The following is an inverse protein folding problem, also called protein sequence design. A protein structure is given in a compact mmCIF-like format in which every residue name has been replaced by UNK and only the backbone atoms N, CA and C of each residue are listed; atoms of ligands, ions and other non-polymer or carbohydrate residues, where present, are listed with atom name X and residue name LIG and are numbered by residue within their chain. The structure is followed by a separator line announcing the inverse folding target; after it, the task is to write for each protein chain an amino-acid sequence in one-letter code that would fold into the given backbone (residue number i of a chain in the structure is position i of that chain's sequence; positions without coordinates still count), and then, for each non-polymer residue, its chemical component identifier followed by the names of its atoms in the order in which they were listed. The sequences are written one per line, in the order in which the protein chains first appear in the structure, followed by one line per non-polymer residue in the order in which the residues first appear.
data_IF_909054276877
#
_entry.id   IF_909054276877
#
_cell.length_a   1.000
_cell.length_b   1.000
_cell.length_c   1.000
_cell.angle_alpha   90.00
_cell.angle_beta   90.00
_cell.angle_gamma   90.00
#
_symmetry.space_group_name_H-M   'P 1'
#
loop_
_entity.id
_entity.type
_entity.pdbx_description
1 polymer ?
#
# COMPACT_ATOMS: atom_id res chain seq x y z
N UNK A 1 11.11 10.21 7.95
CA UNK A 1 9.88 10.38 7.29
C UNK A 1 9.57 8.97 7.71
N UNK A 2 9.81 7.57 8.03
CA UNK A 2 9.17 7.00 7.69
C UNK A 2 8.87 6.38 9.40
N UNK A 3 10.05 7.00 10.48
CA UNK A 3 10.02 6.75 11.67
C UNK A 3 8.92 7.59 12.68
N UNK A 4 8.92 9.17 11.83
CA UNK A 4 8.08 9.75 12.25
C UNK A 4 6.33 9.57 12.20
N UNK A 5 6.50 8.86 11.10
CA UNK A 5 4.75 8.02 11.64
C UNK A 5 4.42 7.42 12.28
N UNK A 6 5.55 6.39 12.72
CA UNK A 6 5.30 5.43 13.80
C UNK A 6 4.90 5.91 14.83
N UNK A 7 6.07 6.89 15.35
CA UNK A 7 5.75 8.15 16.76
C UNK A 7 4.53 8.96 16.52
N UNK A 8 3.70 9.39 15.54
CA UNK A 8 2.82 10.17 15.21
C UNK A 8 1.63 9.26 15.61
N UNK A 9 1.25 8.05 14.84
CA UNK A 9 0.79 7.33 15.16
C UNK A 9 0.36 6.69 16.24
N UNK A 10 1.93 6.37 17.19
CA UNK A 10 1.70 6.00 18.72
C UNK A 10 1.59 7.24 19.66
N UNK A 11 1.53 8.54 19.29
CA UNK A 11 1.29 9.40 19.99
C UNK A 11 -0.57 9.82 19.75
N UNK A 12 -0.91 9.03 18.22
CA UNK A 12 -2.28 9.53 18.03
C UNK A 12 -3.01 8.38 18.92
N UNK A 13 -2.63 7.39 19.07
CA UNK A 13 -3.64 6.32 19.53
C UNK A 13 -3.19 5.98 21.15
N UNK A 14 -1.68 6.62 21.87
CA UNK A 14 -1.78 6.51 23.18
C UNK A 14 -1.14 8.07 23.34
N UNK A 15 -1.83 9.24 23.64
CA UNK A 15 -1.56 9.94 24.10
C UNK A 15 -0.47 9.84 25.25
N UNK A 16 -1.09 9.55 26.67
CA UNK A 16 -0.57 9.03 27.36
C UNK A 16 1.14 8.82 27.70
N UNK A 17 1.52 8.02 27.23
CA UNK A 17 3.02 8.10 26.73
C UNK A 17 3.91 9.49 26.50
N UNK A 18 3.43 10.74 25.95
CA UNK A 18 3.72 11.46 25.85
C UNK A 18 4.44 11.62 27.61
N UNK A 19 3.13 11.92 28.20
CA UNK A 19 3.39 12.13 29.48
C UNK A 19 4.23 11.18 30.34
N UNK A 20 4.05 10.06 30.27
CA UNK A 20 5.08 9.08 30.72
C UNK A 20 6.52 9.46 30.24
N UNK A 21 6.93 9.51 29.24
CA UNK A 21 8.23 10.00 28.26
C UNK A 21 8.62 10.79 29.15
N UNK A 22 8.13 12.00 29.73
CA UNK A 22 8.73 13.17 30.23
C UNK A 22 8.30 13.24 31.87
N UNK A 23 7.92 11.79 32.55
CA UNK A 23 8.40 11.76 33.73
C UNK A 23 6.84 11.97 34.55
N UNK A 24 6.04 12.37 33.47
CA UNK A 24 4.65 12.76 34.59
C UNK A 24 3.43 12.03 34.67
N UNK A 25 2.54 12.04 35.61
CA UNK A 25 1.44 11.17 35.68
C UNK A 25 0.81 10.63 34.00
N UNK A 26 0.37 9.55 34.04
CA UNK A 26 -0.39 9.20 32.34
C UNK A 26 -1.82 10.16 32.10
N UNK A 27 -3.03 10.15 33.56
CA UNK A 27 -3.90 10.74 33.88
C UNK A 27 -3.90 11.58 33.40
N UNK A 28 -2.30 13.01 33.03
CA UNK A 28 -2.62 13.79 32.55
C UNK A 28 -2.94 14.36 30.69
N UNK A 29 -3.14 13.36 30.31
CA UNK A 29 -3.55 12.72 29.17
C UNK A 29 -4.68 13.60 28.63
N UNK A 30 -5.83 13.09 29.69
CA UNK A 30 -7.07 13.57 29.97
C UNK A 30 -7.44 14.86 29.30
N UNK A 31 -6.53 15.66 29.96
CA UNK A 31 -6.60 17.31 30.11
C UNK A 31 -6.44 17.59 28.44
N UNK A 32 -5.77 16.75 27.74
CA UNK A 32 -5.21 16.77 26.28
C UNK A 32 -6.00 16.35 25.42
N UNK A 33 -5.81 17.02 24.11
CA UNK A 33 -5.95 16.89 22.22
C UNK A 33 -4.42 16.03 21.72
N UNK A 34 -4.53 15.37 21.41
CA UNK A 34 -3.40 15.43 20.58
C UNK A 34 -4.03 15.57 18.78
N UNK A 35 -2.98 16.56 17.81
CA UNK A 35 -2.94 16.71 17.18
C UNK A 35 -1.62 17.28 16.16
N UNK A 36 -2.12 17.17 14.61
CA UNK A 36 -1.50 17.86 13.91
C UNK A 36 -1.69 19.07 13.27
N UNK A 37 -0.84 20.36 13.45
CA UNK A 37 -1.09 21.56 12.83
C UNK A 37 -0.02 22.13 11.64
N UNK A 38 -1.09 22.68 10.85
CA UNK A 38 -0.20 22.96 9.30
C UNK A 38 -0.18 24.55 9.19
N UNK A 39 0.71 25.27 9.54
CA UNK A 39 0.77 26.72 9.26
C UNK A 39 0.90 27.07 7.88
N UNK A 40 -0.42 27.60 7.49
CA UNK A 40 -0.77 28.31 6.30
C UNK A 40 0.36 28.98 5.67
N UNK A 41 1.20 29.89 6.15
CA UNK A 41 2.01 31.12 5.57
C UNK A 41 3.53 30.31 5.06
N UNK A 42 3.71 29.21 5.53
CA UNK A 42 5.11 29.07 5.00
C UNK A 42 5.24 27.41 4.56
N UNK A 43 4.55 26.60 4.59
CA UNK A 43 3.91 25.16 4.65
C UNK A 43 4.57 24.50 5.64
N UNK A 44 4.50 25.22 7.17
CA UNK A 44 5.63 24.61 8.38
C UNK A 44 4.21 23.40 8.81
N UNK A 45 4.61 22.39 8.97
CA UNK A 45 3.61 21.52 10.08
C UNK A 45 4.66 20.92 11.03
N UNK A 46 3.67 21.11 12.20
CA UNK A 46 3.74 20.20 13.16
C UNK A 46 3.38 19.10 13.43
N UNK A 47 3.92 18.51 13.88
CA UNK A 47 2.98 17.01 13.93
C UNK A 47 3.01 16.59 14.92
N UNK A 48 3.58 16.42 16.12
CA UNK A 48 2.92 16.48 17.58
C UNK A 48 2.71 17.57 18.18
N UNK A 49 1.31 18.25 18.71
CA UNK A 49 0.73 18.87 19.12
C UNK A 49 -0.32 18.39 20.14
N UNK A 50 -0.02 18.39 21.47
CA UNK A 50 -0.82 18.30 22.49
C UNK A 50 -1.60 19.53 23.23
N UNK A 51 -3.04 19.85 22.72
CA UNK A 51 -3.21 21.32 23.09
C UNK A 51 -3.97 20.79 24.84
N UNK A 52 -3.91 21.69 25.69
CA UNK A 52 -4.61 21.30 26.70
C UNK A 52 -6.20 21.75 26.91
N UNK A 53 -6.88 21.32 27.69
CA UNK A 53 -8.23 21.86 27.63
C UNK A 53 -8.74 22.94 28.80
N UNK A 54 -7.60 23.66 29.48
CA UNK A 54 -7.45 24.09 30.49
C UNK A 54 -6.56 25.45 30.04
N UNK A 55 -6.40 26.53 30.28
CA UNK A 55 -5.62 26.91 30.51
C UNK A 55 -4.37 27.18 31.49
N UNK A 56 -4.00 27.10 32.04
CA UNK A 56 -3.37 26.77 33.63
C UNK A 56 -2.19 25.70 33.04
N UNK A 57 -2.99 24.70 32.00
CA UNK A 57 -1.54 23.85 31.62
C UNK A 57 -1.09 24.15 29.98
N UNK A 58 0.25 23.86 30.14
CA UNK A 58 1.31 24.21 28.69
C UNK A 58 0.68 23.50 27.50
N UNK A 59 0.92 24.31 26.09
CA UNK A 59 1.00 23.34 25.05
C UNK A 59 2.09 22.20 25.13
N UNK A 60 2.03 21.22 24.55
CA UNK A 60 3.44 20.34 24.13
C UNK A 60 3.69 20.28 22.50
N UNK A 61 4.36 20.85 22.36
CA UNK A 61 4.96 20.33 20.79
C UNK A 61 6.18 19.34 21.12
N UNK A 62 5.72 18.29 19.96
CA UNK A 62 6.87 17.53 20.44
C UNK A 62 7.19 17.08 18.70
N UNK A 63 8.04 16.85 18.94
CA UNK A 63 9.61 16.25 17.39
C UNK A 63 10.42 14.94 17.62
N UNK A 64 9.94 14.19 17.07
CA UNK A 64 10.62 13.15 16.95
C UNK A 64 12.01 13.20 15.70
N UNK A 65 13.46 13.51 16.28
CA UNK A 65 14.89 13.66 15.57
C UNK A 65 14.97 12.31 15.47
N UNK A 66 15.34 11.69 14.52
CA UNK A 66 16.16 10.27 13.84
C UNK A 66 17.25 10.70 12.67
N UNK A 67 17.46 11.84 12.51
CA UNK A 67 18.47 12.20 11.69
C UNK A 67 19.17 13.61 11.82
N UNK A 68 20.18 14.00 11.29
CA UNK A 68 21.30 14.93 12.07
C UNK A 68 20.75 15.73 11.14
N UNK A 69 20.17 16.51 11.91
CA UNK A 69 19.54 17.95 10.89
C UNK A 69 20.01 19.39 11.77
N UNK A 70 21.42 20.00 11.04
CA UNK A 70 21.76 21.14 11.78
C UNK A 70 21.05 22.43 11.90
N UNK A 71 19.73 22.76 11.04
CA UNK A 71 18.62 23.46 11.27
C UNK A 71 17.56 23.27 12.10
N UNK A 72 17.39 22.01 12.37
CA UNK A 72 16.36 21.62 13.64
C UNK A 72 15.96 22.65 14.05
N UNK A 73 16.59 22.60 15.51
CA UNK A 73 16.20 23.61 16.33
C UNK A 73 15.51 25.19 15.74
N UNK A 74 16.36 25.85 14.48
CA UNK A 74 15.91 26.89 13.80
C UNK A 74 14.68 26.57 13.83
N UNK A 75 14.12 25.46 13.01
CA UNK A 75 12.67 25.53 12.38
C UNK A 75 11.79 25.42 13.18
N UNK A 76 12.07 24.21 14.29
CA UNK A 76 11.36 24.11 15.59
C UNK A 76 10.79 25.34 16.29
N UNK A 77 11.44 26.10 16.72
CA UNK A 77 10.87 26.85 16.99
C UNK A 77 10.30 28.03 16.33
N UNK A 78 10.80 28.20 14.95
CA UNK A 78 9.73 29.26 13.74
C UNK A 78 8.67 28.61 14.33
N UNK A 79 8.47 27.37 13.96
CA UNK A 79 7.66 26.74 13.66
C UNK A 79 6.54 27.06 15.12
N UNK A 80 7.15 26.78 16.35
CA UNK A 80 6.30 27.05 18.03
C UNK A 80 6.09 28.45 17.62
N UNK A 81 6.22 29.20 17.20
CA UNK A 81 6.33 30.82 17.64
C UNK A 81 5.57 30.99 17.01
N UNK A 82 5.66 30.83 15.36
CA UNK A 82 4.87 31.53 14.55
C UNK A 82 3.23 31.19 15.00
N UNK A 83 3.26 29.38 15.26
CA UNK A 83 2.25 28.99 15.97
C UNK A 83 1.30 30.14 16.80
N UNK A 84 2.10 29.85 18.09
CA UNK A 84 1.94 30.63 19.21
C UNK A 84 1.40 32.32 18.86
N UNK A 85 2.32 32.81 17.70
CA UNK A 85 1.57 33.94 17.10
C UNK A 85 -0.22 33.80 16.43
N UNK A 86 -0.27 32.75 15.87
CA UNK A 86 -1.31 32.81 14.93
C UNK A 86 -2.49 32.33 15.88
N UNK A 87 -2.53 31.51 16.91
CA UNK A 87 -3.51 31.22 17.87
C UNK A 87 -4.22 32.42 19.00
N UNK A 88 -5.37 32.38 19.43
CA UNK A 88 -5.56 33.18 20.56
C UNK A 88 -5.70 32.43 22.09
N UNK A 89 -4.86 31.27 21.67
CA UNK A 89 -4.58 30.12 22.75
C UNK A 89 -3.53 31.39 24.24
N UNK A 90 -4.09 31.49 25.33
CA UNK A 90 -2.99 32.38 26.40
C UNK A 90 -2.30 31.36 27.02
N UNK A 91 -1.99 29.80 26.71
CA UNK A 91 -1.48 29.24 27.54
C UNK A 91 0.01 28.96 27.74
N UNK A 92 0.98 28.55 28.49
CA UNK A 92 2.35 28.67 28.37
C UNK A 92 2.57 27.45 27.47
N UNK A 93 4.05 27.20 27.42
CA UNK A 93 4.03 26.43 26.63
C UNK A 93 5.82 25.58 26.50
N UNK A 94 5.67 24.11 26.47
CA UNK A 94 6.64 22.96 26.59
C UNK A 94 6.73 22.84 25.29
N UNK A 95 8.41 22.50 24.80
CA UNK A 95 8.77 21.43 23.97
C UNK A 95 9.49 20.44 24.38
N UNK A 96 9.18 19.04 23.45
CA UNK A 96 9.57 17.70 24.14
C UNK A 96 10.52 17.15 22.58
N UNK A 97 11.41 16.84 22.26
CA UNK A 97 12.37 16.40 21.36
C UNK A 97 12.47 15.07 21.57
N UNK A 98 12.36 13.94 20.89
CA UNK A 98 12.99 12.85 20.83
C UNK A 98 14.01 12.41 19.61
N UNK A 99 15.41 11.83 20.41
CA UNK A 99 16.33 11.26 19.66
C UNK A 99 16.42 9.78 19.53
N UNK A 100 17.03 9.30 19.11
CA UNK A 100 18.00 7.56 19.03
C UNK A 100 18.58 7.86 20.28
N UNK A 101 19.63 8.68 20.36
CA UNK A 101 20.58 8.79 21.12
C UNK A 101 20.94 10.04 20.82
N UNK A 102 22.35 10.59 21.61
CA UNK A 102 22.98 11.87 21.98
C UNK A 102 23.66 12.24 20.96
N UNK A 103 24.39 11.14 19.91
CA UNK A 103 24.99 11.28 18.90
C UNK A 103 24.09 12.41 17.40
N UNK A 104 23.23 11.94 17.48
CA UNK A 104 22.11 12.09 16.43
C UNK A 104 22.02 13.98 16.87
N UNK A 105 21.84 14.61 18.08
CA UNK A 105 21.61 16.01 18.02
C UNK A 105 23.21 16.45 18.06
N UNK A 106 22.80 18.03 17.80
CA UNK A 106 24.17 18.62 17.18
C UNK A 106 24.63 19.48 18.19
N UNK A 107 26.02 19.98 18.89
CA UNK A 107 26.09 20.55 19.67
C UNK A 107 26.42 22.08 19.16
N UNK A 108 25.60 22.96 18.24
CA UNK A 108 25.46 24.12 17.97
C UNK A 108 24.00 24.57 18.17
N UNK A 109 23.92 24.61 19.80
CA UNK A 109 22.36 24.82 20.64
C UNK A 109 22.69 25.92 21.51
N UNK A 110 23.74 26.80 21.18
CA UNK A 110 24.40 28.42 21.68
C UNK A 110 23.48 29.29 21.76
N UNK A 111 22.37 29.18 20.41
CA UNK A 111 21.24 30.84 19.70
C UNK A 111 20.07 30.07 21.01
N UNK A 112 20.04 28.81 21.47
CA UNK A 112 19.14 28.55 21.98
C UNK A 112 18.95 28.12 23.23
N UNK A 113 20.56 28.28 24.28
CA UNK A 113 20.78 27.55 25.45
C UNK A 113 19.77 27.68 26.05
N UNK A 114 19.12 28.89 26.53
CA UNK A 114 17.81 29.07 27.64
C UNK A 114 16.90 28.40 27.27
N UNK A 115 16.33 28.50 25.90
CA UNK A 115 15.21 27.65 25.98
C UNK A 115 15.79 25.77 26.26
N UNK A 116 16.75 25.19 25.62
CA UNK A 116 17.18 23.87 26.02
C UNK A 116 17.73 23.29 27.53
N UNK A 117 18.40 24.71 28.52
CA UNK A 117 19.19 24.46 29.92
C UNK A 117 18.12 24.88 30.78
N UNK A 118 17.31 25.71 30.88
CA UNK A 118 16.03 26.06 31.74
C UNK A 118 14.82 24.89 31.42
N UNK A 119 14.72 23.82 30.77
CA UNK A 119 14.05 22.68 30.37
C UNK A 119 12.79 23.23 30.21
N UNK A 120 12.59 24.43 29.02
CA UNK A 120 11.36 24.90 28.21
C UNK A 120 11.44 23.71 27.30
N UNK A 121 12.21 23.30 26.54
CA UNK A 121 12.38 22.01 25.82
C UNK A 121 13.19 21.13 26.58
N UNK A 122 12.16 19.82 27.11
CA UNK A 122 12.82 18.19 27.14
C UNK A 122 13.58 18.05 26.11
N UNK A 123 14.78 16.81 26.52
CA UNK A 123 15.53 16.32 25.23
C UNK A 123 15.34 14.77 25.50
N UNK A 124 14.80 14.03 25.05
CA UNK A 124 14.79 12.32 25.22
C UNK A 124 15.12 11.76 24.70
N UNK A 125 16.13 11.20 25.17
CA UNK A 125 17.08 9.86 24.23
C UNK A 125 16.96 8.31 24.29
N UNK A 126 16.32 7.51 23.36
CA UNK A 126 15.67 6.93 23.42
C UNK A 126 16.59 5.51 24.11
N UNK A 127 17.77 5.35 23.95
CA UNK A 127 19.22 4.55 24.09
C UNK A 127 19.28 4.99 25.65
N UNK A 128 18.79 5.74 26.36
CA UNK A 128 18.82 6.61 27.93
C UNK A 128 18.03 5.97 28.51
N UNK A 129 16.37 5.67 27.80
CA UNK A 129 15.28 5.51 28.55
C UNK A 129 15.60 4.20 29.65
N UNK A 130 16.21 4.26 30.84
CA UNK A 130 16.27 3.23 31.93
C UNK A 130 15.18 2.74 32.86
N UNK A 131 15.07 1.65 32.82
CA UNK A 131 13.91 1.31 33.96
C UNK A 131 12.64 1.43 33.24
N UNK A 132 12.14 1.02 32.07
CA UNK A 132 11.14 1.05 31.48
C UNK A 132 9.92 0.39 32.49
N UNK A 133 9.01 1.10 33.06
CA UNK A 133 7.89 0.31 34.19
C UNK A 133 7.44 -1.28 33.37
N UNK A 134 7.66 -1.94 33.67
CA UNK A 134 6.84 -3.31 33.34
C UNK A 134 5.21 -3.11 32.78
N UNK A 135 4.52 -2.23 33.21
CA UNK A 135 3.30 -1.91 33.08
C UNK A 135 3.07 -1.33 31.74
N UNK A 136 4.37 -0.77 31.21
CA UNK A 136 4.37 0.42 30.21
C UNK A 136 4.26 -0.23 28.90
N UNK A 137 3.06 -0.65 27.99
CA UNK A 137 3.30 -1.11 26.52
C UNK A 137 3.94 -0.31 25.60
N UNK A 138 3.67 0.89 26.27
CA UNK A 138 4.13 1.61 25.30
C UNK A 138 5.68 2.48 25.08
N UNK A 139 6.27 2.38 25.93
CA UNK A 139 7.16 2.66 26.21
C UNK A 139 8.04 1.72 25.42
N UNK A 140 7.77 0.42 26.09
CA UNK A 140 8.54 -0.49 25.60
C UNK A 140 8.38 -0.81 23.53
N UNK A 141 7.17 -0.69 23.49
CA UNK A 141 6.55 -0.41 21.88
C UNK A 141 8.26 0.84 21.50
N UNK A 142 8.37 1.87 22.09
CA UNK A 142 9.26 3.09 21.56
C UNK A 142 10.89 2.19 21.93
N UNK A 143 11.08 1.23 22.86
CA UNK A 143 11.97 1.05 22.64
C UNK A 143 12.75 0.33 21.42
N UNK A 144 11.92 -0.71 21.09
CA UNK A 144 12.14 -1.60 19.84
C UNK A 144 13.04 -0.88 18.59
N UNK A 145 12.25 0.65 18.94
CA UNK A 145 12.84 1.25 17.52
C UNK A 145 14.46 1.62 17.52
N UNK A 146 14.80 1.84 19.01
CA UNK A 146 16.59 2.18 19.17
C UNK A 146 16.83 0.58 19.54
N UNK A 147 16.70 -0.73 19.44
CA UNK A 147 17.06 -1.44 19.79
C UNK A 147 18.19 -1.93 19.08
N UNK A 148 19.31 -2.50 18.72
CA UNK A 148 20.08 -3.21 17.91
C UNK A 148 19.51 -4.64 17.04
N UNK A 149 19.24 -4.56 16.05
CA UNK A 149 18.89 -5.67 15.25
C UNK A 149 19.00 -6.83 16.13
N UNK A 150 19.59 -7.94 16.28
CA UNK A 150 19.94 -8.49 16.82
C UNK A 150 19.12 -8.67 18.43
N UNK A 151 18.79 -7.76 18.94
CA UNK A 151 17.57 -7.92 20.67
C UNK A 151 16.39 -7.40 20.02
N UNK A 152 16.02 -6.99 18.77
CA UNK A 152 14.79 -6.58 18.40
C UNK A 152 13.39 -7.77 18.61
N UNK A 153 14.14 -8.65 18.39
CA UNK A 153 13.47 -10.34 17.84
C UNK A 153 12.89 -10.69 18.62
N UNK A 154 13.45 -11.03 19.96
CA UNK A 154 13.37 -11.37 21.60
C UNK A 154 12.76 -10.45 22.50
N UNK A 155 12.90 -8.61 22.59
CA UNK A 155 12.23 -7.83 22.97
C UNK A 155 10.80 -7.95 22.11
N UNK A 156 10.94 -7.73 20.84
CA UNK A 156 9.51 -7.55 20.14
C UNK A 156 8.55 -9.53 20.63
N UNK A 157 9.49 -10.25 20.77
CA UNK A 157 8.32 -11.97 21.29
C UNK A 157 7.74 -11.62 22.43
N UNK A 158 8.77 -11.10 23.49
CA UNK A 158 8.04 -10.69 25.19
C UNK A 158 7.61 -9.50 24.98
N UNK A 159 7.44 -8.71 24.24
CA UNK A 159 6.48 -7.54 24.41
C UNK A 159 4.75 -8.07 23.42
N UNK A 160 5.02 -8.78 22.76
CA UNK A 160 3.79 -9.07 22.24
C UNK A 160 2.91 -10.41 23.08
N UNK A 161 4.07 -11.08 23.71
CA UNK A 161 3.04 -11.69 24.71
C UNK A 161 2.70 -10.78 25.83
N UNK A 162 3.63 -9.76 26.46
CA UNK A 162 2.94 -8.82 27.27
C UNK A 162 1.34 -8.54 26.94
N UNK A 163 1.36 -7.31 25.52
CA UNK A 163 0.57 -7.25 24.94
C UNK A 163 -1.12 -8.03 25.18
N UNK A 164 -0.68 -9.32 24.82
CA UNK A 164 -1.89 -10.42 25.11
C UNK A 164 -2.16 -10.63 26.53
N UNK A 165 -1.07 -10.47 27.48
CA UNK A 165 -1.32 -10.73 28.72
C UNK A 165 -2.38 -9.68 29.76
N UNK A 166 -1.61 -8.50 29.55
CA UNK A 166 -2.08 -7.75 29.71
C UNK A 166 -3.37 -7.08 30.01
N UNK A 167 -3.81 -6.80 28.36
CA UNK A 167 -5.42 -7.26 28.49
C UNK A 167 -6.01 -5.33 28.16
N UNK A 168 -5.28 -4.46 28.88
CA UNK A 168 -5.65 -3.29 30.09
C UNK A 168 -5.49 -2.30 29.15
N UNK A 169 -4.70 -2.02 27.75
CA UNK A 169 -4.92 -0.92 27.16
C UNK A 169 -5.84 -1.00 26.56
N UNK A 170 -7.13 -0.34 26.13
CA UNK A 170 -8.66 -0.92 25.20
C UNK A 170 -8.35 -0.93 23.95
N UNK A 171 -6.57 -1.08 23.24
CA UNK A 171 -6.49 -1.25 21.82
C UNK A 171 -5.17 -1.92 22.00
N UNK A 172 -5.28 -3.26 22.06
CA UNK A 172 -4.34 -4.12 21.79
C UNK A 172 -3.72 -4.83 20.03
N UNK A 173 -4.92 -4.60 19.44
CA UNK A 173 -4.51 -4.37 17.99
C UNK A 173 -3.69 -3.36 18.01
N UNK A 174 -3.50 -2.01 17.89
CA UNK A 174 -3.20 -1.15 17.48
C UNK A 174 -1.46 -1.21 18.07
N UNK A 175 -1.40 -1.61 19.19
CA UNK A 175 -0.07 -1.62 19.63
C UNK A 175 0.35 -3.08 18.74
N UNK A 176 -0.48 -4.45 18.63
CA UNK A 176 0.26 -4.91 17.63
C UNK A 176 0.75 -4.73 16.28
N UNK A 177 -0.37 -3.98 15.69
CA UNK A 177 -0.05 -3.30 14.63
C UNK A 177 1.00 -2.47 14.38
N UNK A 178 1.38 -1.81 15.65
CA UNK A 178 2.35 -0.84 15.84
C UNK A 178 3.93 -1.80 15.65
N UNK A 179 3.96 -2.67 16.49
CA UNK A 179 5.15 -3.91 17.08
C UNK A 179 5.26 -4.49 15.30
N UNK A 180 4.34 -5.08 14.60
CA UNK A 180 5.02 -5.40 13.59
C UNK A 180 5.14 -4.64 12.46
N UNK A 181 4.85 -3.39 12.88
CA UNK A 181 5.43 -2.25 11.47
C UNK A 181 6.98 -1.88 11.72
N UNK A 182 6.93 -1.76 13.44
CA UNK A 182 8.52 -1.46 13.55
C UNK A 182 9.56 -2.54 13.28
N UNK A 183 8.66 -4.09 13.35
CA UNK A 183 9.99 -5.37 13.02
C UNK A 183 9.67 -5.36 12.06
N UNK A 184 8.83 -5.34 10.92
CA UNK A 184 8.79 -5.13 9.60
C UNK A 184 10.40 -4.10 8.96
N UNK A 185 10.37 -3.00 9.60
CA UNK A 185 11.12 -1.79 9.24
C UNK A 185 12.66 -1.99 9.79
N UNK A 186 12.02 -3.00 10.57
CA UNK A 186 14.08 -2.52 11.62
C UNK A 186 14.41 -4.30 11.26
N UNK A 187 13.86 -4.86 10.86
CA UNK A 187 14.57 -6.19 10.20
C UNK A 187 13.70 -6.87 8.80
N UNK A 188 15.00 -6.13 7.81
CA UNK A 188 14.02 -6.05 6.23
C UNK A 188 14.44 -7.44 5.76
N UNK A 189 15.07 -8.15 6.22
CA UNK A 189 15.30 -9.58 5.91
C UNK A 189 14.18 -10.71 6.73
N UNK A 190 13.50 -10.51 7.71
CA UNK A 190 12.60 -11.27 8.38
C UNK A 190 11.77 -11.90 7.37
N UNK A 191 11.67 -13.13 7.51
CA UNK A 191 10.67 -13.61 6.89
C UNK A 191 9.08 -13.61 7.16
N UNK A 192 8.14 -13.84 6.47
CA UNK A 192 6.45 -13.57 6.52
C UNK A 192 6.98 -15.21 7.34
N UNK A 193 7.10 -16.59 7.75
CA UNK A 193 7.03 -17.37 8.87
C UNK A 193 7.63 -16.57 10.28
N UNK A 194 8.37 -16.14 10.07
CA UNK A 194 9.42 -15.81 11.20
C UNK A 194 8.18 -14.61 11.81
N UNK A 195 7.37 -14.13 11.15
CA UNK A 195 6.91 -12.69 12.01
C UNK A 195 5.38 -13.79 12.48
N UNK A 196 4.87 -14.55 11.56
CA UNK A 196 3.78 -15.14 11.98
C UNK A 196 4.11 -16.26 12.76
N UNK A 197 5.33 -16.43 13.22
CA UNK A 197 5.88 -17.26 14.92
C UNK A 197 5.62 -16.55 15.99
N UNK A 198 5.64 -15.46 15.74
CA UNK A 198 5.66 -14.44 16.34
C UNK A 198 4.51 -13.81 17.02
N UNK A 199 3.34 -13.58 15.73
CA UNK A 199 2.19 -13.24 16.12
C UNK A 199 0.98 -14.73 15.79
N UNK A 200 0.03 -14.70 16.42
CA UNK A 200 -0.97 -15.54 15.99
C UNK A 200 -1.04 -15.27 14.57
N UNK A 201 -1.92 -16.45 13.90
CA UNK A 201 -2.24 -16.48 12.39
C UNK A 201 -3.19 -15.62 12.58
N UNK A 202 -4.15 -15.30 13.43
CA UNK A 202 -5.56 -14.51 13.52
C UNK A 202 -4.85 -12.85 13.56
N UNK A 203 -4.26 -12.39 14.46
CA UNK A 203 -3.33 -11.07 14.88
C UNK A 203 -3.02 -10.57 13.49
N UNK A 204 -1.98 -11.28 13.35
CA UNK A 204 -0.93 -10.72 11.83
C UNK A 204 -2.28 -10.49 10.57
N UNK A 205 -3.44 -11.56 10.29
CA UNK A 205 -4.18 -10.73 9.61
C UNK A 205 -5.21 -9.79 9.32
N UNK A 206 -4.87 -9.34 10.79
CA UNK A 206 -5.38 -7.88 11.19
C UNK A 206 -4.87 -7.00 10.77
N UNK A 207 -3.53 -6.86 10.45
CA UNK A 207 -2.82 -5.60 10.62
C UNK A 207 -2.67 -4.82 9.30
N UNK A 208 -2.68 -3.74 8.95
CA UNK A 208 -2.73 -3.24 7.67
C UNK A 208 -1.67 -3.77 6.72
N UNK A 209 0.02 -3.81 7.11
CA UNK A 209 0.70 -3.97 6.54
C UNK A 209 0.38 -5.34 5.70
N UNK A 210 -0.34 -6.47 6.06
CA UNK A 210 -0.44 -7.80 5.80
C UNK A 210 -1.89 -7.48 4.79
N UNK A 211 -2.86 -7.02 5.59
CA UNK A 211 -4.01 -6.67 4.48
C UNK A 211 -3.76 -5.94 3.47
N UNK A 212 -2.82 -5.30 2.92
CA UNK A 212 -2.46 -4.16 2.05
C UNK A 212 -1.44 -5.63 1.42
N UNK A 213 -0.56 -5.95 1.60
CA UNK A 213 0.52 -7.29 0.79
C UNK A 213 -0.73 -8.58 0.08
N UNK A 214 -1.51 -8.32 1.00
CA UNK A 214 -2.47 -9.90 0.35
C UNK A 214 -3.16 -9.14 -0.48
N UNK A 215 -3.93 -8.01 -0.79
CA UNK A 215 -4.60 -7.28 -1.68
C UNK A 215 -3.27 -6.99 -2.66
N UNK A 216 -2.33 -6.82 -3.06
CA UNK A 216 -1.65 -6.26 -3.90
C UNK A 216 -1.43 -7.79 -4.25
N UNK A 217 -1.10 -8.79 -3.82
CA UNK A 217 -1.11 -9.65 -4.46
C UNK A 217 -1.64 -10.55 -5.16
N UNK A 218 -3.51 -10.85 -4.12
CA UNK A 218 -4.52 -11.05 -5.16
C UNK A 218 -4.98 -10.02 -6.64
N UNK A 219 -4.32 -9.01 -6.53
CA UNK A 219 -4.45 -7.99 -7.64
C UNK A 219 -3.26 -8.34 -8.86
N UNK A 220 -2.28 -8.79 -8.59
CA UNK A 220 -0.97 -9.25 -9.01
C UNK A 220 -1.67 -10.42 -10.01
N UNK A 221 -2.06 -11.79 -8.68
CA UNK A 221 -2.71 -13.16 -9.01
C UNK A 221 -3.59 -12.99 -10.74
N UNK A 222 -4.57 -11.38 -10.03
CA UNK A 222 -6.03 -11.38 -11.33
C UNK A 222 -5.37 -10.94 -12.65
N UNK A 223 -4.35 -10.04 -12.43
CA UNK A 223 -3.74 -9.42 -14.03
C UNK A 223 -3.70 -10.73 -14.24
N UNK A 224 -2.01 -11.45 -13.96
CA UNK A 224 -1.51 -12.32 -14.33
C UNK A 224 -2.15 -13.19 -15.15
N UNK A 225 -3.37 -13.97 -14.60
CA UNK A 225 -4.13 -14.89 -14.91
C UNK A 225 -5.18 -14.34 -16.12
N UNK A 226 -5.33 -12.79 -15.76
CA UNK A 226 -6.26 -12.27 -17.06
C UNK A 226 -5.46 -12.23 -17.96
N UNK A 227 -3.96 -11.74 -18.14
CA UNK A 227 -3.19 -12.00 -19.33
C UNK A 227 -3.10 -13.17 -20.15
N UNK A 228 -2.07 -14.76 -19.30
CA UNK A 228 -2.37 -15.48 -19.41
C UNK A 228 -3.76 -16.08 -20.31
N UNK A 229 -4.99 -16.33 -19.71
CA UNK A 229 -6.19 -16.68 -20.44
C UNK A 229 -6.28 -15.77 -21.43
N UNK A 230 -5.95 -14.40 -21.92
CA UNK A 230 -6.28 -13.75 -22.82
C UNK A 230 -5.36 -14.17 -23.95
N UNK A 231 -4.47 -14.83 -23.77
CA UNK A 231 -2.97 -15.08 -24.40
C UNK A 231 -3.54 -16.40 -24.75
N UNK A 232 -3.75 -17.41 -24.20
CA UNK A 232 -4.10 -18.25 -24.42
C UNK A 232 -5.65 -18.75 -25.42
N UNK A 233 -6.73 -17.56 -25.27
CA UNK A 233 -7.83 -17.61 -25.58
C UNK A 233 -7.83 -16.96 -27.34
N UNK A 234 -7.08 -16.28 -27.36
CA UNK A 234 -6.59 -15.53 -28.49
C UNK A 234 -5.75 -16.70 -29.35
N UNK A 235 -4.72 -17.12 -28.82
CA UNK A 235 -4.01 -18.19 -29.86
C UNK A 235 -4.93 -19.78 -29.91
N UNK A 236 -6.20 -20.09 -29.15
CA UNK A 236 -6.86 -21.32 -29.52
C UNK A 236 -8.03 -20.13 -30.20
N UNK A 237 -8.26 -19.68 -30.50
CA UNK A 237 -9.56 -18.75 -31.37
C UNK A 237 -8.69 -18.43 -32.61
N UNK A 238 -7.84 -17.80 -32.76
CA UNK A 238 -6.60 -17.70 -34.07
C UNK A 238 -6.87 -19.59 -34.74
N UNK A 239 -6.27 -20.17 -33.82
CA UNK A 239 -6.20 -21.68 -34.66
C UNK A 239 -7.39 -22.39 -35.13
N UNK A 240 -8.42 -22.24 -34.07
CA UNK A 240 -9.72 -22.69 -34.62
C UNK A 240 -10.15 -21.89 -36.33
N UNK A 241 -10.09 -20.99 -36.10
CA UNK A 241 -10.81 -19.82 -36.84
C UNK A 241 -9.76 -19.67 -38.58
N UNK A 242 -8.65 -19.99 -38.39
CA UNK A 242 -7.28 -20.59 -39.60
C UNK A 242 -8.03 -21.43 -39.78
N UNK A 243 -8.24 -22.57 -38.91
CA UNK A 243 -9.13 -24.28 -39.72
C UNK A 243 -10.38 -23.87 -40.58
N UNK A 244 -10.61 -23.52 -39.84
CA UNK A 244 -12.42 -23.22 -40.15
C UNK A 244 -12.21 -22.07 -41.55
N UNK A 245 -11.57 -21.15 -41.78
CA UNK A 245 -11.56 -20.67 -43.04
C UNK A 245 -10.68 -21.30 -43.69
N UNK A 246 -9.72 -22.29 -43.85
CA UNK A 246 -9.43 -22.80 -44.63
C UNK A 246 -10.08 -23.84 -45.47
N UNK A 247 -10.92 -24.73 -44.55
CA UNK A 247 -11.99 -25.38 -44.88
C UNK A 247 -12.71 -24.76 -45.71
N UNK A 248 -13.46 -23.83 -45.19
CA UNK A 248 -14.60 -22.91 -46.03
C UNK A 248 -14.06 -22.66 -47.77
N UNK A 249 -13.19 -21.80 -47.40
CA UNK A 249 -11.87 -21.34 -48.72
C UNK A 249 -11.56 -22.38 -49.44
N UNK A 250 -11.18 -23.45 -49.08
CA UNK A 250 -10.96 -25.04 -50.07
C UNK A 250 -12.57 -25.29 -49.99
N UNK A 251 -13.67 -25.19 -49.76
CA UNK A 251 -14.97 -25.65 -49.97
C UNK A 251 -15.23 -24.43 -51.39
N UNK A 252 -15.30 -23.19 -50.73
CA UNK A 252 -15.41 -22.32 -51.90
C UNK A 252 -15.01 -22.24 -53.27
N UNK A 253 -13.30 -22.47 -53.36
CA UNK A 253 -12.40 -22.83 -54.24
C UNK A 253 -12.80 -24.31 -55.18
N UNK A 254 -13.68 -25.23 -55.05
CA UNK A 254 -13.74 -26.00 -55.50
C UNK A 254 -15.05 -25.85 -56.29
N UNK A 255 -16.30 -25.08 -55.12
CA UNK A 255 -17.45 -24.83 -55.86
C UNK A 255 -17.26 -23.79 -56.74
N UNK A 256 -16.51 -22.64 -57.07
CA UNK A 256 -16.32 -21.83 -58.11
C UNK A 256 -15.97 -22.41 -59.31
N UNK A 257 -14.98 -23.49 -58.61
CA UNK A 257 -14.13 -24.51 -60.13
C UNK A 257 -15.09 -25.11 -60.96
N UNK A 258 -16.34 -25.65 -60.66
CA UNK A 258 -17.43 -26.61 -60.93
C UNK A 258 -17.67 -25.83 -62.49
N UNK A 259 -18.10 -24.35 -62.88
CA UNK A 259 -19.22 -23.77 -64.03
C UNK A 259 -17.42 -23.77 -65.05
N UNK A 260 -17.04 -23.87 -64.54
CA UNK A 260 -15.15 -23.82 -65.64
C UNK A 260 -15.32 -25.02 -66.04
N UNK A 261 -15.23 -26.37 -65.16
CA UNK A 261 -15.02 -27.77 -65.95
C UNK A 261 -16.07 -28.04 -66.19
N UNK A 262 -17.56 -27.84 -66.21
CA UNK A 262 -18.72 -27.63 -67.22
C UNK A 262 -18.76 -27.18 -68.50
N UNK A 263 -18.11 -26.17 -68.35
CA UNK A 263 -17.70 -25.46 -69.79
C UNK A 263 -16.54 -26.00 -70.51
N UNK A 264 -15.63 -26.56 -69.59
CA UNK A 264 -14.59 -27.82 -70.59
C UNK A 264 -15.40 -28.77 -70.79
N UNK A 265 -16.44 -29.28 -70.98
CA UNK A 265 -16.88 -30.37 -71.35
C UNK A 265 -16.37 -31.31 -70.34
N UNK A 266 -16.73 -31.12 -68.95
CA UNK A 266 -16.12 -32.28 -68.11
C UNK A 266 -17.73 -32.96 -67.78
N UNK A 267 -17.71 -34.42 -67.55
CA UNK A 267 -19.38 -34.34 -67.16
C UNK A 267 -19.54 -33.88 -65.53
N UNK A 268 -21.11 -34.17 -64.85
CA UNK A 268 -21.15 -33.64 -63.20
C UNK A 268 -20.71 -34.50 -62.37
N UNK A 269 -20.50 -35.97 -63.02
CA UNK A 269 -20.33 -36.90 -62.20
C UNK A 269 -18.98 -37.09 -61.69
N UNK A 270 -17.77 -36.96 -62.93
CA UNK A 270 -16.47 -36.83 -62.69
C UNK A 270 -15.94 -35.82 -62.03
N UNK A 271 -16.81 -34.47 -62.30
CA UNK A 271 -16.33 -33.21 -61.52
C UNK A 271 -16.69 -33.43 -60.06
N UNK A 272 -17.99 -34.18 -59.71
CA UNK A 272 -18.41 -34.22 -58.08
C UNK A 272 -17.16 -35.75 -57.80
N UNK A 273 -16.44 -36.54 -58.22
CA UNK A 273 -15.83 -37.36 -57.77
C UNK A 273 -14.25 -36.44 -58.02
N UNK A 274 -13.87 -35.75 -59.05
CA UNK A 274 -12.72 -35.30 -58.78
C UNK A 274 -12.33 -34.08 -58.08
N UNK A 275 -13.28 -32.93 -57.37
CA UNK A 275 -13.66 -32.68 -56.52
C UNK A 275 -13.68 -32.54 -55.13
N UNK A 276 -13.89 -34.04 -54.81
CA UNK A 276 -14.45 -34.57 -53.60
C UNK A 276 -15.92 -33.81 -53.23
N UNK A 277 -16.89 -33.30 -53.93
CA UNK A 277 -18.18 -32.34 -53.78
C UNK A 277 -19.07 -33.61 -54.07
N UNK A 278 -19.71 -33.30 -53.51
CA UNK A 278 -21.46 -34.01 -53.45
C UNK A 278 -21.84 -33.76 -54.78
N UNK A 279 -22.98 -35.17 -55.46
CA UNK A 279 -22.71 -35.03 -56.92
C UNK A 279 -24.31 -33.93 -56.78
N UNK A 280 -25.07 -33.47 -55.78
CA UNK A 280 -26.15 -33.04 -55.69
C UNK A 280 -26.21 -31.23 -55.74
N UNK A 281 -24.62 -30.92 -54.94
CA UNK A 281 -24.13 -29.86 -55.11
C UNK A 281 -23.95 -28.84 -56.32
N UNK A 282 -23.27 -29.88 -57.42
CA UNK A 282 -22.97 -29.99 -58.35
C UNK A 282 -23.89 -29.79 -59.55
N UNK A 283 -24.95 -30.59 -59.56
CA UNK A 283 -26.02 -30.82 -60.14
C UNK A 283 -26.69 -28.96 -59.95
N UNK A 284 -26.75 -28.85 -58.84
CA UNK A 284 -27.57 -27.86 -58.66
C UNK A 284 -26.76 -26.05 -59.10
N UNK A 285 -25.43 -26.46 -59.07
CA UNK A 285 -24.79 -25.58 -60.05
C UNK A 285 -24.95 -25.49 -61.07
N UNK A 286 -25.20 -26.29 -62.09
CA UNK A 286 -25.71 -26.99 -63.20
C UNK A 286 -26.73 -26.26 -63.81
N UNK A 287 -27.95 -26.24 -62.68
CA UNK A 287 -29.39 -26.15 -62.99
C UNK A 287 -29.26 -24.70 -62.55
N UNK A 288 -28.82 -24.26 -61.62
CA UNK A 288 -28.94 -22.12 -61.25
C UNK A 288 -28.22 -21.70 -62.64
N UNK A 289 -27.47 -22.22 -63.28
CA UNK A 289 -26.76 -21.73 -64.69
C UNK A 289 -28.05 -21.71 -65.64
N UNK A 290 -28.58 -22.77 -65.82
CA UNK A 290 -29.50 -23.20 -66.69
C UNK A 290 -30.57 -22.35 -66.61
N UNK A 291 -31.12 -22.15 -65.49
CA UNK A 291 -31.64 -20.62 -65.33
C UNK A 291 -31.53 -19.15 -65.49
N UNK A 292 -30.11 -19.00 -65.37
CA UNK A 292 -29.59 -17.86 -65.23
C UNK A 292 -29.50 -17.71 -67.10
N UNK A 293 -28.85 -18.87 -67.82
CA UNK A 293 -29.02 -18.85 -68.78
C UNK A 293 -30.05 -18.47 -70.11
N UNK A 294 -31.13 -18.48 -69.35
CA UNK A 294 -33.05 -18.73 -70.01
C UNK A 294 -33.15 -17.44 -69.09
N UNK A 295 -32.63 -16.25 -68.98
CA UNK A 295 -33.01 -15.19 -67.96
C UNK A 295 -32.03 -13.57 -68.87
N UNK A 296 -31.57 -14.12 -69.81
CA UNK A 296 -31.32 -12.57 -70.78
C UNK A 296 -30.49 -13.17 -72.22
N UNK A 297 -31.28 -12.42 -73.28
CA UNK A 297 -31.86 -11.15 -73.06
C UNK A 297 -33.04 -10.79 -73.66
N UNK A 298 -34.30 -10.27 -72.86
CA UNK A 298 -35.22 -9.46 -73.90
C UNK A 298 -36.07 -8.24 -73.04
N UNK A 299 -35.67 -7.66 -72.02
CA UNK A 299 -36.00 -6.36 -71.37
C UNK A 299 -34.51 -5.67 -71.13
N UNK A 300 -33.93 -5.25 -72.41
CA UNK A 300 -33.65 -3.45 -72.55
C UNK A 300 -33.59 -2.74 -73.77
N UNK A 301 -35.14 -2.65 -74.01
CA UNK A 301 -34.69 -1.81 -75.62
C UNK A 301 -35.90 -0.93 -75.29
N UNK A 302 -35.17 0.39 -74.12
CA UNK A 302 -35.96 1.51 -74.60
C UNK A 302 -34.57 2.59 -74.75
#
# INVERSE_FOLDING_TARGET
MKTDTIFYRLFQTFPDLLFELIDFPRELANFYRFSSVEVKQLSFRIDGVFLPEREDLPIYFTEVQFQNDPEFYARFFAEIFLYLKQTQLKNNWRGVVIYPNRRVEKENIERYRELLQETRVQRIYLEELADIPPDSLGLATLELVSLPEAQVINRGRELIARVRETGVENRPQELLELIETILIYKLPQITRKEIEAMFSLSELRQTRVFQEALEEGRQEGRQEGRQEGRQEGRQEGRQEGRQEGRQEGEIIGKLASVPLLLRAGVNPKEIAASLGLSLEQVLELARSREACAKRSPEDSER
#
